data_IF_904737460549
#
_entry.id   IF_904737460549
#
_cell.length_a   1.000
_cell.length_b   1.000
_cell.length_c   1.000
_cell.angle_alpha   90.00
_cell.angle_beta   90.00
_cell.angle_gamma   90.00
#
_symmetry.space_group_name_H-M   'P 1'
#
loop_
_entity.id
_entity.type
_entity.pdbx_description
1 polymer ?
#
# COMPACT_ATOMS: atom_id res chain seq x y z
N UNK A 1 7.16 -24.94 3.79
CA UNK A 1 7.35 -26.35 3.52
C UNK A 1 6.21 -26.72 2.36
N UNK A 2 5.16 -26.42 2.16
CA UNK A 2 4.16 -27.01 1.13
C UNK A 2 4.84 -26.42 -0.10
N UNK A 3 5.76 -26.06 -0.55
CA UNK A 3 6.28 -25.80 -1.84
C UNK A 3 7.05 -27.03 -2.53
N UNK A 4 6.61 -27.25 -3.64
CA UNK A 4 7.22 -28.57 -4.30
C UNK A 4 8.51 -28.48 -5.54
N UNK A 5 8.53 -27.03 -5.69
CA UNK A 5 9.24 -26.52 -6.85
C UNK A 5 8.88 -26.90 -8.34
N UNK A 6 7.21 -26.78 -8.15
CA UNK A 6 6.75 -27.16 -9.97
C UNK A 6 6.97 -25.42 -10.97
N UNK A 7 7.43 -24.95 -10.05
CA UNK A 7 8.02 -23.65 -11.26
C UNK A 7 6.86 -22.88 -11.83
N UNK A 8 5.62 -23.41 -12.05
CA UNK A 8 4.75 -22.78 -12.90
C UNK A 8 4.54 -21.60 -11.92
N UNK A 9 4.42 -20.94 -10.71
CA UNK A 9 4.27 -19.86 -10.63
C UNK A 9 5.55 -18.34 -10.58
N UNK A 10 6.20 -18.84 -11.23
CA UNK A 10 7.65 -18.20 -11.71
C UNK A 10 6.96 -17.21 -13.18
N UNK A 11 6.20 -18.35 -14.31
CA UNK A 11 5.64 -18.17 -15.53
C UNK A 11 4.10 -17.01 -15.14
N UNK A 12 3.49 -17.56 -14.02
CA UNK A 12 2.01 -17.07 -14.39
C UNK A 12 2.54 -15.93 -13.55
N UNK A 13 3.48 -15.34 -12.80
CA UNK A 13 3.52 -14.05 -12.35
C UNK A 13 3.50 -13.01 -13.36
N UNK A 14 2.68 -12.00 -13.09
CA UNK A 14 2.86 -11.25 -14.73
C UNK A 14 4.41 -9.92 -14.31
N UNK A 15 4.32 -9.97 -13.40
CA UNK A 15 5.31 -8.49 -12.72
C UNK A 15 6.92 -9.63 -12.65
N UNK A 16 6.88 -10.84 -12.72
CA UNK A 16 8.11 -11.73 -12.30
C UNK A 16 8.94 -11.38 -10.99
N UNK A 17 7.95 -11.40 -10.08
CA UNK A 17 8.23 -10.90 -8.69
C UNK A 17 8.16 -12.57 -7.60
N UNK A 18 8.44 -13.30 -8.50
CA UNK A 18 8.79 -14.92 -7.71
C UNK A 18 9.57 -15.34 -8.73
N UNK A 19 10.88 -15.58 -7.68
CA UNK A 19 12.70 -16.37 -8.05
C UNK A 19 12.38 -17.33 -7.62
N UNK A 20 13.07 -18.33 -8.35
CA UNK A 20 13.11 -19.78 -8.64
C UNK A 20 14.35 -19.81 -7.71
N UNK A 21 14.88 -20.18 -6.28
CA UNK A 21 16.19 -20.79 -5.87
C UNK A 21 16.30 -22.14 -6.19
N UNK A 22 17.87 -21.83 -7.09
CA UNK A 22 18.51 -23.21 -7.33
C UNK A 22 18.93 -23.98 -6.41
N UNK A 23 19.08 -23.76 -5.38
CA UNK A 23 20.08 -25.04 -4.20
C UNK A 23 18.62 -25.50 -3.58
N UNK A 24 17.34 -24.48 -2.95
CA UNK A 24 17.18 -24.80 -1.99
C UNK A 24 15.36 -25.64 -3.00
N UNK A 25 15.55 -25.35 -4.59
CA UNK A 25 15.27 -26.30 -5.07
C UNK A 25 13.43 -25.70 -5.07
N UNK A 26 12.95 -24.37 -4.60
CA UNK A 26 11.83 -23.85 -4.26
C UNK A 26 11.83 -22.58 -4.71
N UNK A 27 10.50 -22.21 -5.06
CA UNK A 27 10.03 -20.66 -5.37
C UNK A 27 10.31 -19.70 -3.70
N UNK A 28 10.62 -18.49 -4.10
CA UNK A 28 10.75 -17.61 -2.93
C UNK A 28 10.33 -16.05 -3.48
N UNK A 29 9.64 -15.07 -3.00
CA UNK A 29 8.94 -14.24 -3.23
C UNK A 29 9.16 -13.29 -2.11
N UNK A 30 9.01 -11.39 -2.07
CA UNK A 30 8.40 -11.19 -1.70
C UNK A 30 7.65 -11.20 -0.62
N UNK A 31 7.86 -10.99 0.86
CA UNK A 31 7.35 -11.34 1.67
C UNK A 31 6.67 -10.32 2.58
N UNK A 32 6.81 -9.14 2.26
CA UNK A 32 6.30 -7.58 2.33
C UNK A 32 6.80 -7.64 3.93
N UNK A 33 7.69 -7.75 4.37
CA UNK A 33 8.74 -7.96 5.45
C UNK A 33 7.25 -8.63 6.90
N UNK A 34 6.60 -9.10 7.08
CA UNK A 34 5.71 -9.55 7.20
C UNK A 34 5.77 -9.58 9.06
N UNK A 35 7.24 -10.43 9.45
CA UNK A 35 7.68 -10.12 10.59
C UNK A 35 7.42 -8.84 11.69
N UNK A 36 8.14 -7.81 10.51
CA UNK A 36 8.01 -6.14 11.15
C UNK A 36 6.35 -5.34 11.32
N UNK A 37 5.52 -5.74 9.62
CA UNK A 37 4.55 -5.52 9.79
C UNK A 37 3.42 -6.02 11.09
N UNK A 38 3.57 -7.24 11.15
CA UNK A 38 3.06 -7.96 12.28
C UNK A 38 3.44 -6.81 13.83
N UNK A 39 4.34 -6.26 13.60
CA UNK A 39 4.45 -5.30 15.43
C UNK A 39 4.40 -3.92 14.43
N UNK A 40 3.17 -3.37 13.10
CA UNK A 40 3.35 -2.26 13.09
C UNK A 40 4.21 -1.38 12.51
N UNK A 41 5.78 -2.29 12.30
CA UNK A 41 6.43 -1.52 11.70
C UNK A 41 6.59 -1.92 10.07
N UNK A 42 7.39 -0.32 9.46
CA UNK A 42 7.01 -0.34 8.06
C UNK A 42 8.36 -1.55 7.37
N UNK A 43 8.28 -1.65 5.95
CA UNK A 43 9.07 -2.74 5.62
C UNK A 43 9.96 -2.36 5.67
N UNK A 44 11.36 -3.00 5.13
CA UNK A 44 12.61 -2.64 4.99
C UNK A 44 12.77 -1.74 4.44
N UNK A 45 12.30 -1.72 2.92
CA UNK A 45 12.49 -1.34 1.77
C UNK A 45 12.09 0.27 1.88
N UNK A 46 10.62 0.26 2.58
CA UNK A 46 10.14 1.49 2.78
C UNK A 46 10.87 2.55 3.90
N UNK A 47 10.85 1.67 5.24
CA UNK A 47 11.97 2.71 5.92
C UNK A 47 13.15 3.12 5.48
N UNK A 48 14.15 2.38 5.05
CA UNK A 48 15.01 2.75 4.23
C UNK A 48 15.19 3.59 3.00
N UNK A 49 14.05 3.99 2.61
CA UNK A 49 13.59 4.73 0.86
C UNK A 49 14.31 6.12 1.42
N UNK A 50 15.81 6.24 0.84
CA UNK A 50 16.17 7.89 0.92
C UNK A 50 15.37 9.02 0.17
N UNK A 51 14.61 8.55 -1.03
CA UNK A 51 14.30 9.45 -1.11
C UNK A 51 12.80 10.04 -0.95
N UNK A 52 12.83 9.14 0.42
CA UNK A 52 10.92 9.40 1.36
C UNK A 52 9.78 9.15 0.44
N UNK A 53 9.64 8.46 -0.74
CA UNK A 53 9.00 8.11 -1.76
C UNK A 53 7.60 6.99 -1.34
N UNK A 54 7.42 6.24 -0.34
CA UNK A 54 7.15 5.31 0.09
C UNK A 54 5.89 5.83 1.29
N UNK A 55 5.03 5.14 1.16
CA UNK A 55 3.73 4.78 1.73
C UNK A 55 3.38 3.46 2.35
N UNK A 56 2.69 3.75 3.37
CA UNK A 56 2.58 2.44 3.72
C UNK A 56 1.02 3.32 4.46
N UNK A 57 0.03 2.09 4.31
CA UNK A 57 -1.47 2.28 4.74
C UNK A 57 -1.94 1.37 5.00
N UNK A 58 -3.32 1.07 5.24
CA UNK A 58 -4.59 -0.10 5.14
C UNK A 58 -5.86 0.49 4.16
N UNK A 59 -5.35 -0.33 3.21
CA UNK A 59 -6.91 -0.18 2.21
C UNK A 59 -7.48 -1.33 2.95
N UNK A 60 -9.28 -1.23 2.99
CA UNK A 60 -10.46 -2.00 3.16
C UNK A 60 -11.18 -2.15 1.44
N UNK A 61 -11.23 -3.44 1.62
CA UNK A 61 -11.55 -4.00 0.00
C UNK A 61 -12.66 -5.32 0.30
N UNK A 62 -13.39 -5.11 -0.03
CA UNK A 62 -14.68 -5.97 -0.97
C UNK A 62 -14.10 -7.44 -1.53
N UNK A 63 -13.94 -8.51 -0.92
CA UNK A 63 -13.17 -9.26 -1.11
C UNK A 63 -14.35 -10.31 -1.83
N UNK A 64 -15.32 -10.07 -1.95
CA UNK A 64 -16.26 -11.21 -2.96
C UNK A 64 -16.91 -10.44 -3.97
N UNK A 65 -15.99 -8.98 -4.54
CA UNK A 65 -16.47 -8.27 -5.69
C UNK A 65 -15.54 -8.60 -6.63
N UNK A 66 -14.04 -9.16 -5.69
CA UNK A 66 -12.68 -8.95 -7.06
C UNK A 66 -12.64 -10.18 -8.17
N UNK A 67 -13.20 -11.26 -8.17
CA UNK A 67 -13.67 -12.05 -9.11
C UNK A 67 -14.64 -11.34 -10.31
N UNK A 68 -15.80 -10.31 -10.19
CA UNK A 68 -16.07 -9.22 -11.25
C UNK A 68 -15.06 -8.21 -11.55
N UNK A 69 -14.08 -7.60 -10.80
CA UNK A 69 -13.68 -6.38 -10.73
C UNK A 69 -12.17 -7.01 -11.91
N UNK A 70 -11.81 -8.13 -11.68
CA UNK A 70 -10.66 -8.34 -12.54
C UNK A 70 -11.41 -9.10 -13.33
N UNK A 71 -12.36 -9.42 -13.78
CA UNK A 71 -13.59 -9.84 -14.93
C UNK A 71 -13.63 -9.06 -16.43
N UNK A 72 -13.48 -7.61 -15.63
CA UNK A 72 -13.87 -6.37 -16.46
C UNK A 72 -13.64 -6.24 -17.97
N UNK A 73 -14.59 -6.61 -19.08
CA UNK A 73 -14.12 -7.04 -19.97
C UNK A 73 -13.10 -5.83 -20.72
N UNK A 74 -13.23 -4.71 -20.60
CA UNK A 74 -12.64 -3.32 -21.27
C UNK A 74 -10.99 -3.47 -20.27
N UNK A 75 -9.69 -3.58 -20.58
CA UNK A 75 -8.56 -3.30 -20.24
C UNK A 75 -8.78 -2.22 -19.11
N UNK A 76 -9.19 -0.60 -19.79
CA UNK A 76 -9.03 0.68 -19.34
C UNK A 76 -9.52 0.66 -18.46
N UNK A 77 -11.06 0.08 -18.00
CA UNK A 77 -11.91 0.36 -17.07
C UNK A 77 -11.08 -0.43 -15.75
N UNK A 78 -10.39 -1.29 -15.88
CA UNK A 78 -9.48 -2.25 -14.29
C UNK A 78 -9.26 -1.15 -13.77
N UNK A 79 -8.48 -0.06 -13.56
CA UNK A 79 -8.52 0.80 -12.88
C UNK A 79 -9.16 1.11 -11.94
N UNK A 80 -10.34 1.80 -12.66
CA UNK A 80 -11.53 2.20 -11.88
C UNK A 80 -12.67 1.15 -11.20
N UNK A 81 -12.50 -0.36 -12.01
CA UNK A 81 -12.89 -1.62 -11.43
C UNK A 81 -12.45 -1.57 -10.24
N UNK A 82 -10.54 -2.00 -9.95
CA UNK A 82 -9.78 -1.92 -8.98
C UNK A 82 -10.73 -0.85 -7.74
N UNK A 83 -10.62 0.33 -7.84
CA UNK A 83 -11.14 1.47 -7.13
C UNK A 83 -12.29 1.27 -6.30
N UNK A 84 -13.29 0.88 -7.20
CA UNK A 84 -14.88 -0.06 -6.34
C UNK A 84 -14.87 -0.50 -5.92
N UNK A 85 -13.90 -1.61 -5.97
CA UNK A 85 -13.40 -2.67 -4.54
C UNK A 85 -13.00 -2.08 -3.48
N UNK A 86 -12.49 -0.93 -3.29
CA UNK A 86 -11.69 -0.43 -2.49
C UNK A 86 -12.59 0.24 -1.65
N UNK A 87 -13.36 0.23 0.16
CA UNK A 87 -14.46 0.53 0.76
C UNK A 87 -13.76 2.07 1.58
N UNK A 88 -14.85 2.71 1.53
CA UNK A 88 -14.46 3.80 2.27
C UNK A 88 -14.44 3.77 3.92
N UNK A 89 -13.15 4.52 4.56
CA UNK A 89 -13.11 3.77 6.05
C UNK A 89 -13.88 4.90 7.30
N UNK A 90 -14.24 5.75 6.32
CA UNK A 90 -14.61 7.10 6.96
C UNK A 90 -16.64 6.91 6.84
N UNK A 91 -16.81 5.53 5.98
CA UNK A 91 -18.31 5.19 6.03
C UNK A 91 -18.97 4.88 7.62
N UNK A 92 -19.68 4.94 8.18
CA UNK A 92 -19.95 3.84 9.36
C UNK A 92 -20.91 2.60 9.01
N UNK A 93 -20.87 2.93 7.82
CA UNK A 93 -21.82 1.04 7.44
C UNK A 93 -20.71 0.16 6.97
N UNK A 94 -19.49 0.79 6.38
CA UNK A 94 -18.13 0.02 5.96
C UNK A 94 -18.01 0.19 7.72
N UNK A 95 -17.57 0.59 8.37
CA UNK A 95 -16.67 0.31 9.54
C UNK A 95 -17.55 -0.51 10.29
N UNK A 96 -19.49 -0.32 10.14
CA UNK A 96 -19.98 -2.00 10.79
C UNK A 96 -19.64 -3.23 10.52
N UNK A 97 -19.75 -2.96 9.69
CA UNK A 97 -19.27 -4.24 8.49
C UNK A 97 -17.84 -5.10 8.74
N UNK A 98 -17.33 -3.91 8.47
CA UNK A 98 -15.27 -4.85 9.06
C UNK A 98 -15.61 -4.66 10.37
N UNK A 99 -16.42 -4.70 11.43
CA UNK A 99 -16.07 -5.34 12.46
C UNK A 99 -16.80 -6.58 12.40
N UNK A 100 -18.27 -6.47 11.96
CA UNK A 100 -18.79 -7.71 12.05
C UNK A 100 -17.51 -8.94 11.20
N UNK A 101 -17.13 -8.83 10.17
CA UNK A 101 -16.33 -9.51 9.37
C UNK A 101 -15.02 -10.16 10.23
N UNK A 102 -14.74 -9.45 11.28
CA UNK A 102 -13.62 -9.65 12.27
C UNK A 102 -12.46 -8.17 12.00
N UNK A 103 -12.52 -7.48 11.07
CA UNK A 103 -11.53 -6.75 10.95
C UNK A 103 -11.30 -5.90 12.59
N UNK A 104 -10.10 -5.72 13.37
CA UNK A 104 -9.67 -5.00 14.32
C UNK A 104 -9.72 -3.89 14.36
N UNK A 105 -10.82 -2.82 15.50
CA UNK A 105 -10.75 -1.13 15.44
C UNK A 105 -9.72 -0.53 15.18
N UNK A 106 -8.51 -1.08 15.44
CA UNK A 106 -7.40 -0.18 15.22
C UNK A 106 -7.25 -0.05 13.53
N UNK A 107 -7.02 -1.22 12.99
CA UNK A 107 -6.85 -1.46 11.58
C UNK A 107 -8.21 -0.54 11.09
N UNK A 108 -9.11 0.00 11.38
CA UNK A 108 -10.25 0.87 11.14
C UNK A 108 -10.16 2.12 10.96
N UNK A 109 -9.20 2.61 12.00
CA UNK A 109 -8.63 3.87 12.86
C UNK A 109 -7.84 4.02 11.79
N UNK A 110 -6.75 3.05 11.66
CA UNK A 110 -5.69 3.31 10.44
C UNK A 110 -6.00 3.28 9.19
N UNK A 111 -6.72 2.61 8.65
CA UNK A 111 -7.77 3.20 7.66
C UNK A 111 -8.19 3.99 7.44
N UNK A 112 -8.31 5.08 8.21
CA UNK A 112 -9.30 6.66 8.07
C UNK A 112 -8.13 7.38 8.13
N UNK A 113 -7.03 7.10 8.36
CA UNK A 113 -5.27 8.09 8.51
C UNK A 113 -4.70 7.58 7.30
N UNK A 114 -4.47 6.45 6.43
CA UNK A 114 -4.16 5.91 5.40
C UNK A 114 -3.53 6.37 4.34
N UNK A 115 -2.51 6.71 4.21
CA UNK A 115 -2.08 7.61 3.07
C UNK A 115 -2.21 7.31 1.66
N UNK A 116 -2.39 5.60 1.92
CA UNK A 116 -2.54 4.79 0.79
C UNK A 116 -3.97 5.50 -0.03
N UNK A 117 -5.06 5.14 0.97
CA UNK A 117 -5.76 5.53 0.87
C UNK A 117 -6.48 6.99 0.07
N UNK A 118 -5.83 7.99 0.79
CA UNK A 118 -5.62 9.31 0.24
C UNK A 118 -5.19 9.87 -0.86
N UNK A 119 -3.93 8.89 -1.23
CA UNK A 119 -3.07 8.86 -2.85
C UNK A 119 -4.27 8.04 -3.82
N UNK A 120 -4.63 7.09 -3.66
CA UNK A 120 -5.21 6.49 -4.19
C UNK A 120 -7.03 6.52 -4.88
N UNK A 121 -7.68 6.94 -3.68
CA UNK A 121 -9.17 7.20 -3.83
C UNK A 121 -9.38 8.44 -4.16
N UNK A 122 -9.03 9.69 -2.81
CA UNK A 122 -9.24 10.90 -2.68
C UNK A 122 -8.98 11.58 -3.51
N UNK A 123 -7.67 11.60 -3.58
CA UNK A 123 -6.54 12.45 -4.33
C UNK A 123 -6.36 11.84 -6.04
N UNK A 124 -6.67 10.84 -6.01
CA UNK A 124 -6.38 10.14 -7.39
C UNK A 124 -5.13 10.30 -8.25
N UNK A 125 -4.40 9.92 -7.06
CA UNK A 125 -3.31 10.55 -8.15
C UNK A 125 -1.98 9.29 -8.01
N UNK A 126 -2.38 8.40 -7.54
CA UNK A 126 -2.11 6.99 -6.88
C UNK A 126 -2.15 5.76 -8.07
N UNK A 127 -1.51 5.18 -8.61
CA UNK A 127 -2.19 4.14 -9.60
C UNK A 127 -1.89 2.88 -10.05
N UNK A 128 -2.38 1.90 -9.92
CA UNK A 128 -1.98 0.53 -10.01
C UNK A 128 -1.12 0.05 -11.04
N UNK A 129 -0.07 -0.76 -10.87
CA UNK A 129 1.57 -0.90 -11.90
C UNK A 129 0.65 -1.85 -12.63
N UNK A 130 0.38 -1.73 -14.42
CA UNK A 130 0.20 -2.65 -15.10
C UNK A 130 -1.42 -3.23 -14.63
N UNK A 131 -2.47 -2.59 -14.49
CA UNK A 131 -3.60 -3.14 -14.03
C UNK A 131 -4.44 -4.23 -14.95
N UNK A 132 -4.23 -4.07 -16.70
CA UNK A 132 -4.38 -4.71 -17.32
C UNK A 132 -4.04 -6.64 -17.25
N UNK A 133 -3.25 -6.85 -16.12
CA UNK A 133 -2.68 -8.29 -15.99
C UNK A 133 -4.03 -8.56 -15.23
N UNK A 134 -4.27 -8.16 -14.62
CA UNK A 134 -6.23 -8.10 -13.58
C UNK A 134 -5.68 -9.51 -12.73
N UNK A 135 -4.48 -8.68 -12.44
CA UNK A 135 -4.22 -9.39 -10.40
C UNK A 135 -4.70 -8.32 -9.43
N UNK A 136 -4.71 -7.30 -9.84
CA UNK A 136 -5.63 -6.51 -8.70
C UNK A 136 -4.39 -6.19 -8.12
N UNK A 137 -3.13 -5.28 -8.28
CA UNK A 137 -2.17 -4.83 -7.76
C UNK A 137 -2.55 -4.01 -6.47
N UNK A 138 -1.40 -4.41 -5.32
CA UNK A 138 -1.48 -3.42 -4.21
C UNK A 138 -0.76 -2.52 -3.62
N UNK A 139 0.45 -2.50 -4.95
CA UNK A 139 1.24 -1.50 -4.90
C UNK A 139 0.93 -0.41 -6.39
N UNK A 140 0.85 0.61 -5.47
CA UNK A 140 0.48 1.65 -6.43
C UNK A 140 1.69 2.86 -6.71
N UNK A 141 1.61 3.58 -7.42
CA UNK A 141 3.22 4.53 -8.48
C UNK A 141 2.01 5.88 -8.24
N UNK A 142 2.24 6.97 -8.04
CA UNK A 142 2.19 8.53 -8.32
C UNK A 142 3.28 8.57 -9.52
N UNK A 143 2.79 9.06 -10.65
CA UNK A 143 3.71 9.57 -12.37
C UNK A 143 4.39 10.62 -11.88
N UNK A 144 5.63 10.89 -12.38
CA UNK A 144 6.93 11.49 -12.37
C UNK A 144 6.42 12.80 -12.78
N UNK A 145 6.32 13.89 -12.42
CA UNK A 145 6.77 15.12 -13.18
C UNK A 145 8.03 15.05 -13.77
N UNK A 146 7.86 15.85 -15.07
CA UNK A 146 9.15 15.62 -15.80
C UNK A 146 9.29 17.50 -16.11
N UNK A 147 10.59 17.34 -16.61
CA UNK A 147 10.90 19.08 -17.30
C UNK A 147 10.16 19.11 -18.48
N UNK A 148 9.74 20.65 -18.79
CA UNK A 148 9.56 21.21 -19.53
C UNK A 148 10.23 20.55 -21.41
N UNK A 149 9.37 20.17 -22.04
CA UNK A 149 10.13 20.06 -23.37
C UNK A 149 11.28 21.67 -23.98
N UNK A 150 12.43 21.64 -24.98
CA UNK A 150 13.04 22.98 -24.91
C UNK A 150 12.14 24.01 -25.67
N UNK A 151 11.31 24.19 -25.91
CA UNK A 151 10.38 25.52 -25.66
C UNK A 151 10.32 26.40 -24.82
N UNK A 152 11.05 26.38 -23.43
CA UNK A 152 11.49 27.16 -22.82
C UNK A 152 13.02 28.07 -23.52
N UNK A 153 13.52 27.37 -24.51
CA UNK A 153 14.69 28.46 -25.21
C UNK A 153 13.67 29.74 -26.33
N UNK A 154 12.63 29.92 -26.44
CA UNK A 154 12.37 31.00 -26.55
C UNK A 154 11.66 31.61 -25.69
N UNK A 155 11.54 31.75 -24.82
CA UNK A 155 11.00 32.76 -23.86
C UNK A 155 9.27 32.91 -23.42
N UNK A 156 9.22 32.13 -24.38
CA UNK A 156 7.53 31.99 -24.06
C UNK A 156 7.21 30.41 -22.89
N UNK A 157 6.67 30.68 -21.99
CA UNK A 157 6.27 29.44 -21.03
C UNK A 157 4.83 29.77 -21.59
N UNK A 158 4.65 28.77 -22.38
CA UNK A 158 3.02 28.58 -22.41
C UNK A 158 2.66 27.96 -20.86
N UNK A 159 2.17 28.94 -20.44
CA UNK A 159 1.16 28.73 -18.88
C UNK A 159 0.06 28.54 -19.54
N UNK A 160 -0.77 27.60 -19.41
CA UNK A 160 -1.91 27.85 -19.00
C UNK A 160 -2.83 28.57 -18.45
N UNK A 161 -4.01 29.06 -18.39
CA UNK A 161 -4.40 29.55 -17.72
C UNK A 161 -4.15 29.25 -16.35
N UNK A 162 -4.40 30.80 -15.58
CA UNK A 162 -3.17 30.86 -14.08
C UNK A 162 -2.26 30.35 -14.25
N UNK A 163 -1.35 30.16 -14.82
CA UNK A 163 -0.17 29.86 -15.07
C UNK A 163 0.62 29.03 -14.93
N UNK A 164 -0.24 27.63 -14.52
CA UNK A 164 -0.04 26.33 -14.79
C UNK A 164 0.95 26.25 -16.28
N UNK A 165 2.59 25.23 -16.05
CA UNK A 165 2.79 24.38 -17.18
C UNK A 165 1.80 23.22 -17.53
N UNK A 166 1.80 23.28 -18.98
CA UNK A 166 0.56 22.61 -19.68
C UNK A 166 1.39 21.45 -18.78
N UNK A 167 0.43 20.01 -19.01
CA UNK A 167 0.96 18.50 -18.62
C UNK A 167 1.64 18.48 -20.59
N UNK A 168 1.20 18.58 -21.68
CA UNK A 168 0.97 18.36 -23.09
C UNK A 168 2.62 18.59 -22.68
N UNK A 169 3.09 19.75 -22.38
CA UNK A 169 4.70 20.14 -22.18
C UNK A 169 5.72 19.51 -21.77
N UNK A 170 5.71 18.55 -20.79
CA UNK A 170 6.18 18.00 -20.06
C UNK A 170 7.19 16.67 -21.30
N UNK A 171 8.18 16.78 -20.76
CA UNK A 171 9.49 15.68 -21.14
C UNK A 171 9.21 14.14 -21.51
N UNK A 172 8.75 13.31 -20.64
CA UNK A 172 7.88 12.16 -20.84
C UNK A 172 6.35 12.17 -21.23
N UNK A 173 6.17 11.65 -22.46
CA UNK A 173 4.82 11.54 -22.72
C UNK A 173 4.18 10.69 -21.86
N UNK A 174 2.73 11.23 -21.95
CA UNK A 174 1.69 11.01 -21.10
C UNK A 174 1.02 9.87 -21.54
N UNK A 175 1.65 9.29 -22.79
CA UNK A 175 1.26 8.32 -23.50
C UNK A 175 1.47 6.52 -22.70
N UNK A 176 3.25 6.72 -22.40
CA UNK A 176 4.22 6.36 -21.88
C UNK A 176 3.44 5.81 -20.22
N UNK A 177 3.08 6.88 -19.66
CA UNK A 177 2.93 6.42 -18.26
C UNK A 177 1.53 5.77 -18.26
N UNK A 178 0.45 6.40 -19.12
CA UNK A 178 -0.66 6.02 -19.37
C UNK A 178 -0.42 4.08 -19.71
N UNK A 179 0.32 3.67 -20.24
CA UNK A 179 0.89 2.30 -20.85
C UNK A 179 1.16 1.52 -19.50
N UNK A 180 1.46 1.88 -18.94
CA UNK A 180 2.00 1.37 -17.53
C UNK A 180 1.71 1.66 -16.01
N UNK A 181 0.47 3.01 -16.47
CA UNK A 181 -0.29 2.71 -14.96
C UNK A 181 -2.22 2.79 -15.09
N UNK A 182 -2.66 2.83 -16.30
CA UNK A 182 -3.69 3.08 -16.53
C UNK A 182 -4.38 2.31 -18.02
N UNK A 183 -3.22 0.64 -18.12
CA UNK A 183 -3.91 0.59 -19.61
C UNK A 183 -3.56 1.05 -20.60
N UNK A 184 -3.30 2.15 -20.88
CA UNK A 184 -3.22 3.27 -22.42
C UNK A 184 -4.12 4.07 -21.67
N UNK A 185 -5.02 4.28 -20.65
CA UNK A 185 -5.82 5.51 -20.79
C UNK A 185 -5.45 6.88 -20.03
N UNK A 186 -4.94 8.01 -20.78
CA UNK A 186 -4.14 8.87 -20.58
C UNK A 186 -4.88 9.80 -19.52
N UNK A 187 -6.79 10.02 -19.81
CA UNK A 187 -7.46 10.61 -18.89
C UNK A 187 -7.03 11.17 -17.22
N UNK A 188 -6.85 9.67 -16.45
CA UNK A 188 -6.51 9.65 -15.29
C UNK A 188 -5.11 10.65 -14.72
N UNK A 189 -4.31 9.87 -15.85
CA UNK A 189 -2.68 10.26 -15.51
C UNK A 189 -2.58 11.92 -15.78
N UNK A 190 -3.44 12.58 -16.74
CA UNK A 190 -3.17 14.01 -17.00
C UNK A 190 -3.65 14.49 -15.95
N UNK A 191 -4.90 14.13 -15.07
CA UNK A 191 -5.68 14.49 -14.22
C UNK A 191 -4.76 14.71 -13.14
N UNK A 192 -3.92 13.64 -12.87
CA UNK A 192 -3.06 13.82 -11.38
C UNK A 192 -1.66 14.29 -11.69
N UNK A 193 -1.10 14.55 -13.23
CA UNK A 193 -0.21 15.58 -13.48
C UNK A 193 -0.69 16.84 -13.01
N UNK A 194 -1.87 17.40 -13.67
CA UNK A 194 -2.51 18.36 -13.49
C UNK A 194 -2.73 19.40 -11.80
N UNK A 195 -2.94 18.04 -11.13
CA UNK A 195 -3.37 17.94 -9.75
C UNK A 195 -1.93 18.63 -8.66
N UNK A 196 -0.56 17.92 -9.38
CA UNK A 196 0.59 17.54 -8.52
C UNK A 196 1.00 19.45 -9.30
N UNK A 197 0.98 19.88 -10.26
CA UNK A 197 1.39 21.08 -11.04
C UNK A 197 0.82 22.34 -10.20
N UNK A 198 -0.84 21.85 -9.99
CA UNK A 198 -1.80 23.29 -9.55
C UNK A 198 -1.46 22.89 -7.84
N UNK A 199 -1.20 21.70 -7.06
CA UNK A 199 -0.77 22.06 -5.69
C UNK A 199 0.97 22.74 -5.85
N UNK A 200 2.30 22.40 -6.83
CA UNK A 200 3.14 23.24 -6.72
C UNK A 200 3.41 24.55 -7.01
N UNK A 201 2.18 25.24 -8.05
CA UNK A 201 2.12 26.41 -7.97
C UNK A 201 1.46 27.23 -7.05
N UNK A 202 0.45 26.91 -6.23
CA UNK A 202 -0.12 27.28 -5.14
C UNK A 202 0.63 27.29 -3.92
N UNK A 203 1.52 26.08 -3.68
CA UNK A 203 2.38 26.73 -2.62
C UNK A 203 3.95 27.64 -3.23
N UNK A 204 3.96 27.76 -4.54
CA UNK A 204 4.94 28.66 -5.31
C UNK A 204 4.34 30.01 -4.70
N UNK A 205 3.15 30.47 -5.20
CA UNK A 205 2.49 31.63 -4.89
C UNK A 205 2.90 32.27 -3.70
N UNK A 206 2.44 31.22 -2.55
CA UNK A 206 2.28 31.41 -1.19
C UNK A 206 3.20 32.14 -0.99
N UNK A 207 4.28 31.53 -0.96
CA UNK A 207 6.26 31.43 -0.82
C UNK A 207 6.70 32.82 -1.08
N UNK A 208 6.29 33.13 -2.42
CA UNK A 208 6.69 33.99 -2.93
C UNK A 208 5.76 35.62 -2.65
N UNK A 209 4.82 34.90 -1.95
CA UNK A 209 4.08 36.17 -1.15
C UNK A 209 2.82 36.98 -2.39
N UNK A 210 2.70 36.35 -3.26
CA UNK A 210 2.11 36.14 -4.40
C UNK A 210 0.39 36.23 -4.00
N UNK A 211 -0.34 36.64 -4.86
CA UNK A 211 -1.77 36.87 -4.20
C UNK A 211 -2.18 34.77 -4.82
N UNK A 212 -2.78 34.27 -4.00
CA UNK A 212 -3.46 32.96 -4.20
C UNK A 212 -4.80 33.09 -4.93
N UNK A 213 -4.84 32.15 -5.57
CA UNK A 213 -5.65 31.98 -6.93
C UNK A 213 -7.12 30.78 -6.45
N UNK A 214 -7.46 31.02 -5.77
CA UNK A 214 -8.32 29.55 -5.84
C UNK A 214 -8.69 28.41 -6.78
N UNK A 215 -9.32 29.78 -8.26
CA UNK A 215 -9.46 29.07 -9.25
C UNK A 215 -8.62 27.90 -9.66
N UNK A 216 -7.16 28.19 -9.15
CA UNK A 216 -6.04 27.11 -9.71
C UNK A 216 -6.56 25.91 -9.16
N UNK A 217 -7.36 25.66 -8.42
CA UNK A 217 -7.24 24.66 -7.38
C UNK A 217 -8.75 23.87 -7.70
N UNK A 218 -9.28 25.08 -7.77
CA UNK A 218 -10.93 24.25 -8.38
C UNK A 218 -10.44 24.01 -9.89
N UNK A 219 -9.99 24.02 -10.59
CA UNK A 219 -9.95 23.67 -12.04
C UNK A 219 -8.88 22.28 -12.06
N UNK A 220 -8.74 21.51 -11.09
CA UNK A 220 -8.07 20.21 -10.87
C UNK A 220 -9.32 19.47 -10.12
N UNK A 221 -10.17 20.41 -9.58
CA UNK A 221 -11.35 19.38 -8.21
C UNK A 221 -10.19 19.26 -6.99
N UNK A 222 -9.23 20.57 -6.71
CA UNK A 222 -8.79 20.46 -5.54
C UNK A 222 -9.27 21.64 -4.56
N UNK A 223 -9.53 21.95 -2.95
CA UNK A 223 -9.77 22.72 -2.44
C UNK A 223 -8.32 22.85 -2.04
N UNK A 224 -8.53 24.24 -1.31
CA UNK A 224 -7.02 24.62 -0.21
C UNK A 224 -6.85 23.43 0.89
N UNK A 225 -7.74 22.92 1.21
CA UNK A 225 -7.62 21.78 2.43
C UNK A 225 -6.93 20.50 2.03
N UNK A 226 -7.47 20.33 1.04
CA UNK A 226 -6.74 19.03 -0.27
C UNK A 226 -5.38 19.47 -0.37
N UNK A 227 -4.94 20.55 -1.03
CA UNK A 227 -3.80 21.10 -1.33
C UNK A 227 -2.52 20.86 -0.08
N UNK A 228 -3.18 21.28 1.16
CA UNK A 228 -2.50 21.52 2.06
C UNK A 228 -2.31 19.79 2.73
N UNK A 229 -3.08 19.58 2.77
CA UNK A 229 -2.73 17.54 3.05
C UNK A 229 -1.94 17.10 1.90
N UNK A 230 -1.96 17.27 0.65
CA UNK A 230 -1.21 16.85 -0.32
C UNK A 230 0.75 17.32 -0.24
N UNK A 231 0.49 18.80 0.47
CA UNK A 231 1.95 19.42 0.57
C UNK A 231 2.02 18.43 2.16
N UNK A 232 1.64 18.66 2.89
CA UNK A 232 1.78 17.77 4.26
C UNK A 232 2.43 16.41 3.85
N UNK A 233 2.01 15.52 2.86
CA UNK A 233 1.63 13.98 3.07
C UNK A 233 2.81 13.72 1.69
N UNK A 234 3.17 14.52 0.85
CA UNK A 234 4.00 14.48 -0.24
C UNK A 234 5.67 15.38 -0.31
N UNK A 235 5.16 16.54 0.20
CA UNK A 235 6.24 17.57 0.62
C UNK A 235 7.06 16.95 2.35
N UNK A 236 6.40 17.21 3.12
CA UNK A 236 6.89 17.05 4.55
C UNK A 236 7.04 16.11 4.74
N UNK A 237 6.55 14.89 4.55
CA UNK A 237 6.33 13.86 4.67
C UNK A 237 6.74 13.27 5.82
N UNK A 238 6.20 13.29 7.06
CA UNK A 238 6.51 13.09 8.52
C UNK A 238 6.93 11.59 8.24
N UNK A 239 7.40 10.89 8.82
CA UNK A 239 7.39 9.19 9.57
C UNK A 239 6.04 8.45 9.53
N UNK A 240 5.51 9.01 10.69
CA UNK A 240 3.84 9.00 10.85
C UNK A 240 2.89 9.38 9.75
N UNK A 241 3.41 10.12 9.12
CA UNK A 241 2.34 10.56 7.90
C UNK A 241 2.46 9.30 6.67
N UNK A 242 3.81 8.94 6.65
CA UNK A 242 4.01 7.69 5.77
C UNK A 242 3.71 6.30 5.71
N UNK A 243 3.63 6.03 7.24
CA UNK A 243 4.07 4.75 7.78
C UNK A 243 2.52 4.55 8.73
N UNK A 244 1.43 4.35 8.34
CA UNK A 244 0.28 4.12 9.20
C UNK A 244 -0.14 2.73 9.60
N UNK A 245 0.63 1.97 10.13
CA UNK A 245 0.84 0.50 9.86
C UNK A 245 0.16 -0.13 11.16
N UNK A 246 -0.85 -0.84 11.14
CA UNK A 246 -1.88 -1.12 12.90
C UNK A 246 -0.55 -2.67 12.93
N UNK A 247 -0.83 -2.69 14.05
CA UNK A 247 -0.66 -3.88 14.42
C UNK A 247 -1.36 -5.39 14.17
N UNK A 248 -0.68 -6.29 13.80
CA UNK A 248 -1.40 -7.57 12.89
C UNK A 248 -2.21 -8.77 13.66
N UNK A 249 -2.48 -8.46 15.67
CA UNK A 249 -3.36 -8.92 16.84
C UNK A 249 -3.02 -10.03 16.86
N UNK A 250 -1.76 -10.44 16.58
CA UNK A 250 -1.63 -12.02 16.52
C UNK A 250 -1.79 -12.97 17.96
N UNK A 251 -2.25 -12.29 18.96
CA UNK A 251 -2.99 -12.41 20.17
C UNK A 251 -4.04 -13.02 20.07
N UNK A 252 -4.85 -12.53 19.09
CA UNK A 252 -6.18 -13.35 18.41
C UNK A 252 -6.01 -14.64 17.99
N UNK A 253 -5.25 -14.96 17.30
CA UNK A 253 -4.90 -16.32 16.81
C UNK A 253 -4.40 -17.06 17.09
N UNK A 254 -2.99 -16.97 17.81
CA UNK A 254 -2.33 -17.85 18.60
C UNK A 254 -2.32 -17.22 20.51
N UNK A 255 -1.69 -18.68 21.24
CA UNK A 255 -1.25 -18.15 22.58
C UNK A 255 -0.36 -17.75 22.79
N UNK A 256 -0.41 -16.13 22.17
CA UNK A 256 0.69 -15.56 22.91
C UNK A 256 1.61 -15.39 24.38
N UNK A 257 0.89 -16.04 25.35
CA UNK A 257 1.78 -15.84 26.40
C UNK A 257 2.96 -17.44 26.03
N UNK A 258 2.63 -18.34 25.70
CA UNK A 258 2.83 -19.44 25.42
C UNK A 258 4.16 -19.30 24.38
N UNK A 259 4.02 -18.12 23.47
CA UNK A 259 4.72 -18.45 22.43
C UNK A 259 5.67 -17.63 23.02
N UNK A 260 5.59 -16.20 23.82
CA UNK A 260 6.18 -15.65 24.33
C UNK A 260 8.24 -16.05 25.40
N UNK A 261 7.14 -16.90 25.45
CA UNK A 261 7.71 -18.14 26.82
C UNK A 261 8.72 -19.68 25.83
N UNK A 262 8.50 -19.23 24.62
CA UNK A 262 9.06 -21.08 24.00
C UNK A 262 9.92 -20.48 22.43
N UNK A 263 8.97 -19.14 21.77
CA UNK A 263 9.68 -18.70 20.83
C UNK A 263 11.03 -18.55 20.56
N UNK A 264 11.67 -18.93 19.54
CA UNK A 264 13.31 -18.58 19.65
C UNK A 264 13.93 -19.85 20.39
N UNK A 265 13.55 -20.84 21.01
CA UNK A 265 14.37 -21.98 21.46
C UNK A 265 14.50 -23.33 19.77
N UNK A 266 14.97 -22.86 19.23
CA UNK A 266 14.70 -24.49 18.04
C UNK A 266 14.95 -25.44 18.15
N UNK A 267 15.09 -25.86 19.32
CA UNK A 267 15.73 -27.28 19.72
C UNK A 267 14.61 -28.25 19.19
N UNK A 268 13.92 -27.99 18.84
CA UNK A 268 12.58 -28.95 18.18
C UNK A 268 11.48 -28.09 17.48
N UNK A 269 9.95 -28.70 17.16
CA UNK A 269 9.24 -27.95 16.82
C UNK A 269 7.86 -27.27 17.22
N UNK A 270 8.71 -26.61 18.57
CA UNK A 270 8.01 -25.69 19.81
C UNK A 270 7.26 -24.77 19.14
N UNK A 271 7.45 -23.84 17.89
CA UNK A 271 6.86 -22.99 17.50
C UNK A 271 6.73 -22.43 15.76
N UNK A 272 6.38 -24.47 15.52
CA UNK A 272 6.77 -23.83 13.52
C UNK A 272 4.87 -24.44 13.68
N UNK A 273 3.40 -24.00 14.76
CA UNK A 273 2.19 -23.62 14.30
C UNK A 273 1.39 -25.27 14.28
N UNK A 274 2.18 -25.84 14.26
CA UNK A 274 1.94 -27.72 14.42
C UNK A 274 1.34 -28.07 15.52
N UNK A 275 0.21 -28.34 15.70
CA UNK A 275 -0.34 -28.61 17.05
C UNK A 275 -0.37 -30.35 16.92
N UNK A 276 0.70 -31.04 16.36
CA UNK A 276 1.19 -32.20 16.31
C UNK A 276 0.60 -33.35 17.51
N UNK A 277 -0.33 -33.28 17.83
CA UNK A 277 -0.56 -34.33 19.33
C UNK A 277 0.39 -35.84 19.72
N UNK A 278 1.03 -35.94 18.44
CA UNK A 278 1.73 -37.29 18.54
C UNK A 278 2.61 -36.98 17.20
N UNK A 279 3.94 -37.09 17.33
CA UNK A 279 5.28 -37.22 16.37
C UNK A 279 5.71 -38.80 16.69
N UNK A 280 6.15 -38.91 15.26
CA UNK A 280 6.73 -40.19 14.95
C UNK A 280 8.08 -40.17 15.99
N UNK A 281 8.70 -39.24 16.51
CA UNK A 281 9.95 -39.73 17.41
C UNK A 281 9.54 -39.53 18.97
N UNK A 282 7.94 -39.35 19.51
CA UNK A 282 8.00 -40.31 20.90
C UNK A 282 7.66 -38.43 20.92
N UNK A 283 6.51 -37.71 21.03
CA UNK A 283 5.79 -36.69 21.99
C UNK A 283 6.38 -34.98 21.11
N UNK A 284 5.89 -34.28 22.21
CA UNK A 284 5.90 -33.08 21.97
C UNK A 284 7.63 -32.42 22.17
N UNK A 285 8.89 -32.72 21.56
CA UNK A 285 9.35 -32.07 21.38
C UNK A 285 9.90 -30.60 21.13
N UNK A 286 10.20 -30.14 22.44
CA UNK A 286 10.65 -28.49 21.86
C UNK A 286 9.97 -27.80 22.61
N UNK A 287 8.79 -28.35 23.13
CA UNK A 287 7.96 -27.05 24.22
C UNK A 287 8.44 -27.53 25.75
N UNK A 288 8.70 -26.72 26.10
CA UNK A 288 9.16 -26.98 27.81
C UNK A 288 7.82 -26.76 28.47
N UNK A 289 7.56 -27.84 29.18
CA UNK A 289 6.60 -28.14 30.12
C UNK A 289 6.78 -26.86 31.43
N UNK A 290 6.06 -26.04 30.59
CA UNK A 290 5.67 -24.65 31.82
C UNK A 290 4.64 -25.69 33.05
N UNK A 291 5.76 -26.30 33.90
CA UNK A 291 4.78 -26.45 35.00
C UNK A 291 4.23 -25.72 35.42
N UNK A 292 2.99 -25.51 35.59
CA UNK A 292 2.14 -24.39 36.36
C UNK A 292 2.93 -24.69 38.24
N UNK A 293 3.28 -23.47 38.60
CA UNK A 293 3.82 -23.89 39.85
C UNK A 293 2.49 -24.28 40.58
N UNK A 294 2.13 -25.29 41.17
CA UNK A 294 1.50 -25.31 42.13
C UNK A 294 1.49 -24.61 42.94
N UNK A 295 0.82 -23.60 43.51
CA UNK A 295 0.63 -22.86 45.05
C UNK A 295 0.57 -24.15 46.04
N UNK A 296 1.41 -24.30 46.65
CA UNK A 296 1.50 -25.28 48.41
C UNK A 296 0.10 -24.51 48.47
N UNK A 297 -0.92 -25.72 48.50
CA UNK A 297 -2.45 -24.92 49.26
C UNK A 297 -1.51 -24.20 51.10
N UNK A 298 -2.12 -22.99 51.31
CA UNK A 298 -1.78 -22.61 52.82
C UNK A 298 -2.96 -23.77 53.43
N UNK A 299 -2.38 -25.15 53.94
CA UNK A 299 -2.86 -25.65 55.11
C UNK A 299 -1.70 -25.92 55.72
N UNK A 300 -1.31 -25.34 57.00
CA UNK A 300 -1.11 -25.21 58.19
C UNK A 300 -1.24 -24.07 59.19
#
# INVERSE_FOLDING_TARGET
DKCRGWRMCVSGCPYKKIYYNWTSGKAEKCTFCYPRIEAGLPTVCSETCVGRIRYLGVLLYDADRIGEAAATENPHDLYQAQLDVFLDPHDPEVQRQALADGVPAEWIESAQESPAYKMAVEWKIAFPLHPEYRTLPMVWYVPPLSPIQAHANAGAIDSTDHGLPDVDSLRIPVRYLANLLTAGNEAPVTGALKRMLAMRAWFRARQLGEPEDPAMLDAVGLDEATAEAMHRYLAIANYEDRFVIPTAHREEAENAYQLRGGCGFTFGNGCDGIDAKAGLFGGKMGRRKMIPIRMIDDDT
#
